data_IF_656943750598
#
_entry.id   IF_656943750598
#
_cell.length_a   1.000
_cell.length_b   1.000
_cell.length_c   1.000
_cell.angle_alpha   90.00
_cell.angle_beta   90.00
_cell.angle_gamma   90.00
#
_symmetry.space_group_name_H-M   'P 1'
#
loop_
_entity.id
_entity.type
_entity.pdbx_description
1 polymer ?
#
# COMPACT_ATOMS: atom_id res chain seq x y z
N UNK A 1 3.95 28.16 -31.29
CA UNK A 1 3.06 28.80 -30.40
C UNK A 1 4.07 28.90 -29.66
N UNK A 2 3.97 30.55 -28.50
CA UNK A 2 4.95 30.58 -28.16
C UNK A 2 4.85 29.81 -26.47
N UNK A 3 6.16 29.34 -26.17
CA UNK A 3 6.62 28.57 -24.88
C UNK A 3 5.48 29.22 -23.77
N UNK A 4 4.81 28.37 -23.23
CA UNK A 4 4.37 29.39 -21.58
C UNK A 4 5.23 29.30 -20.66
N UNK A 5 5.08 30.39 -19.41
CA UNK A 5 6.38 30.73 -18.58
C UNK A 5 6.32 29.48 -18.04
N UNK A 6 6.95 29.35 -16.96
CA UNK A 6 6.97 28.44 -15.70
C UNK A 6 6.05 28.38 -15.02
N UNK A 7 5.51 29.51 -14.41
CA UNK A 7 4.24 30.26 -13.72
C UNK A 7 3.39 29.61 -14.16
N UNK A 8 3.15 29.81 -15.38
CA UNK A 8 1.90 29.53 -16.66
C UNK A 8 1.53 27.69 -16.52
N UNK A 9 2.59 27.08 -16.55
CA UNK A 9 2.49 25.89 -16.84
C UNK A 9 2.49 24.82 -15.19
N UNK A 10 2.99 25.73 -14.13
CA UNK A 10 2.60 25.60 -12.45
C UNK A 10 1.09 25.15 -12.55
N UNK A 11 0.48 26.44 -12.98
CA UNK A 11 -1.13 26.91 -12.55
C UNK A 11 -1.60 26.10 -13.77
N UNK A 12 -1.46 26.31 -14.68
CA UNK A 12 -2.69 25.10 -15.49
C UNK A 12 -2.40 23.40 -14.96
N UNK A 13 -1.14 23.06 -14.17
CA UNK A 13 -1.19 21.58 -13.77
C UNK A 13 -1.47 21.28 -12.68
N UNK A 14 -1.96 22.53 -11.96
CA UNK A 14 -2.63 22.92 -10.64
C UNK A 14 -4.23 22.53 -10.71
N UNK A 15 -4.63 23.38 -11.78
CA UNK A 15 -5.53 23.78 -11.83
C UNK A 15 -6.09 22.45 -12.85
N UNK A 16 -5.34 21.46 -13.57
CA UNK A 16 -5.81 20.29 -13.94
C UNK A 16 -5.80 19.19 -12.60
N UNK A 17 -5.10 19.55 -11.64
CA UNK A 17 -5.29 18.55 -10.68
C UNK A 17 -6.72 18.68 -9.75
N UNK A 18 -7.25 20.06 -9.92
CA UNK A 18 -8.21 20.34 -9.17
C UNK A 18 -9.42 20.00 -9.78
N UNK A 19 -9.20 20.03 -11.30
CA UNK A 19 -10.63 19.32 -12.09
C UNK A 19 -10.65 17.86 -12.03
N UNK A 20 -9.83 16.90 -11.39
CA UNK A 20 -9.58 15.67 -11.04
C UNK A 20 -10.13 15.64 -9.67
N UNK A 21 -9.61 16.49 -8.76
CA UNK A 21 -9.71 16.45 -7.07
C UNK A 21 -9.03 17.67 -6.87
N UNK A 22 -10.31 18.68 -6.18
CA UNK A 22 -9.72 19.60 -5.45
C UNK A 22 -9.11 19.61 -4.08
N UNK A 23 -9.33 18.70 -3.15
CA UNK A 23 -8.49 18.56 -2.22
C UNK A 23 -6.86 18.17 -2.76
N UNK A 24 -6.90 17.10 -3.25
CA UNK A 24 -5.57 17.04 -4.09
C UNK A 24 -5.12 17.74 -4.70
N UNK A 25 -5.44 18.39 -5.07
CA UNK A 25 -4.95 19.86 -5.49
C UNK A 25 -4.59 21.05 -4.96
N UNK A 26 -5.11 21.47 -3.69
CA UNK A 26 -5.26 21.77 -2.64
C UNK A 26 -3.71 21.61 -1.84
N UNK A 27 -3.80 20.54 -1.74
CA UNK A 27 -2.54 19.64 -0.67
C UNK A 27 -1.36 19.51 -1.37
N UNK A 28 -1.19 19.07 -2.72
CA UNK A 28 -0.19 19.61 -3.34
C UNK A 28 0.27 20.79 -3.70
N UNK A 29 -0.54 21.99 -3.97
CA UNK A 29 -0.12 23.23 -4.04
C UNK A 29 0.40 23.72 -2.64
N UNK A 30 -0.25 23.16 -1.49
CA UNK A 30 0.14 23.57 0.08
C UNK A 30 2.01 23.10 0.27
N UNK A 31 2.16 22.15 -0.11
CA UNK A 31 3.61 20.97 0.51
C UNK A 31 4.50 21.65 -0.67
N UNK A 32 4.24 21.91 -2.11
CA UNK A 32 5.50 22.43 -2.79
C UNK A 32 5.91 23.72 -2.84
N UNK A 33 4.82 24.73 -1.47
CA UNK A 33 4.82 26.12 -1.68
C UNK A 33 6.18 26.65 -1.31
N UNK A 34 6.67 27.84 -2.17
CA UNK A 34 7.93 28.54 -2.25
C UNK A 34 9.46 28.07 -3.40
N UNK A 35 8.59 27.21 -4.26
CA UNK A 35 9.34 26.64 -5.42
C UNK A 35 8.50 26.36 -6.70
N UNK A 36 7.33 27.01 -6.94
CA UNK A 36 6.54 26.98 -8.45
C UNK A 36 7.16 27.39 -9.41
N UNK A 37 7.96 28.38 -9.81
CA UNK A 37 8.51 28.54 -10.98
C UNK A 37 9.47 27.33 -10.97
N UNK A 38 10.23 27.16 -10.73
CA UNK A 38 11.43 26.11 -10.75
C UNK A 38 10.75 24.75 -11.13
N UNK A 39 9.38 24.11 -10.00
CA UNK A 39 9.05 22.70 -10.81
C UNK A 39 8.25 23.48 -12.01
N UNK A 40 7.34 24.57 -12.62
CA UNK A 40 7.12 24.84 -13.52
C UNK A 40 8.37 24.27 -14.41
N UNK A 41 9.60 24.92 -14.10
CA UNK A 41 10.29 24.54 -15.39
C UNK A 41 10.26 22.89 -15.85
N UNK A 42 10.31 22.32 -14.15
CA UNK A 42 10.83 20.82 -14.31
C UNK A 42 9.60 19.67 -14.84
N UNK A 43 8.34 20.68 -14.90
CA UNK A 43 7.20 20.08 -15.65
C UNK A 43 7.25 20.30 -16.85
N UNK A 44 8.39 20.84 -17.65
CA UNK A 44 8.42 20.86 -19.08
C UNK A 44 8.55 19.51 -19.70
N UNK A 45 7.81 19.89 -21.17
CA UNK A 45 8.19 18.83 -22.35
C UNK A 45 8.04 19.39 -23.44
N UNK A 46 8.77 20.22 -23.47
CA UNK A 46 9.56 21.31 -24.56
C UNK A 46 10.82 21.00 -25.02
N UNK A 47 11.62 20.70 -23.29
CA UNK A 47 12.91 20.67 -23.75
C UNK A 47 13.40 19.32 -24.64
N UNK A 48 12.78 18.49 -25.06
CA UNK A 48 12.93 16.85 -25.38
C UNK A 48 12.10 17.12 -27.06
N UNK A 49 12.18 16.76 -27.94
CA UNK A 49 11.92 17.01 -29.39
C UNK A 49 10.44 15.71 -29.48
N UNK A 50 11.07 14.59 -28.82
CA UNK A 50 10.44 13.37 -28.67
C UNK A 50 9.22 13.81 -27.76
N UNK A 51 8.91 14.67 -26.87
CA UNK A 51 7.68 15.10 -25.91
C UNK A 51 7.34 16.04 -26.17
N UNK A 52 7.74 17.36 -27.12
CA UNK A 52 7.49 17.97 -27.36
C UNK A 52 5.46 18.32 -27.96
N UNK A 53 5.24 17.12 -28.89
CA UNK A 53 4.19 17.01 -29.54
C UNK A 53 2.92 16.66 -28.05
N UNK A 54 3.33 16.43 -27.64
CA UNK A 54 1.96 16.31 -26.14
C UNK A 54 1.99 17.45 -25.72
N UNK A 55 2.83 18.70 -25.35
CA UNK A 55 3.12 19.67 -24.66
C UNK A 55 1.44 20.56 -24.17
N UNK A 56 0.74 20.20 -25.11
CA UNK A 56 -0.45 20.93 -24.90
C UNK A 56 -2.07 19.80 -25.38
N UNK A 57 -1.92 18.20 -25.68
CA UNK A 57 -1.97 17.31 -25.09
C UNK A 57 -2.84 17.31 -24.07
N UNK A 58 -4.17 16.32 -23.88
CA UNK A 58 -4.99 16.14 -22.50
C UNK A 58 -3.91 14.97 -21.88
N UNK A 59 -3.57 14.16 -22.58
CA UNK A 59 -2.48 13.09 -22.16
C UNK A 59 -0.85 13.92 -21.43
N UNK A 60 -0.66 15.17 -21.85
CA UNK A 60 0.85 15.85 -21.65
C UNK A 60 -0.07 16.55 -20.48
N UNK A 61 -0.87 17.29 -20.11
CA UNK A 61 -1.66 17.80 -19.22
C UNK A 61 -1.88 16.83 -17.84
N UNK A 62 -2.59 15.81 -17.86
CA UNK A 62 -2.06 14.78 -17.51
C UNK A 62 -0.79 14.35 -16.44
N UNK A 63 0.18 13.90 -17.39
CA UNK A 63 1.32 13.52 -17.54
C UNK A 63 2.16 14.60 -16.64
N UNK A 64 1.64 15.71 -16.82
CA UNK A 64 2.21 16.93 -15.76
C UNK A 64 1.63 17.22 -14.25
N UNK A 65 0.47 16.54 -14.46
CA UNK A 65 -0.35 16.42 -13.08
C UNK A 65 0.47 15.44 -12.45
N UNK A 66 0.54 14.13 -12.90
CA UNK A 66 1.53 13.13 -12.15
C UNK A 66 3.26 13.41 -11.43
N UNK A 67 3.54 14.03 -12.52
CA UNK A 67 4.63 14.39 -12.01
C UNK A 67 4.95 15.44 -10.87
N UNK A 68 3.91 16.51 -10.97
CA UNK A 68 3.83 17.18 -10.14
C UNK A 68 3.43 16.65 -8.94
N UNK A 69 2.13 15.46 -8.27
CA UNK A 69 2.09 14.93 -7.19
C UNK A 69 3.16 14.16 -7.20
N UNK A 70 4.46 13.51 -7.83
CA UNK A 70 5.64 12.89 -7.78
C UNK A 70 6.55 13.55 -7.06
N UNK A 71 6.56 15.23 -7.28
CA UNK A 71 7.11 16.03 -6.76
C UNK A 71 7.38 16.30 -5.39
N UNK A 72 5.93 16.66 -5.18
CA UNK A 72 5.19 16.49 -4.09
C UNK A 72 5.62 15.78 -2.55
N UNK A 73 5.21 14.42 -3.19
CA UNK A 73 5.51 12.86 -1.87
C UNK A 73 6.77 12.27 -2.20
N UNK A 74 7.32 12.39 -3.31
CA UNK A 74 8.78 11.82 -3.37
C UNK A 74 10.25 12.20 -2.67
N UNK A 75 9.53 14.03 -3.45
CA UNK A 75 10.74 15.16 -3.13
C UNK A 75 11.60 15.47 -4.23
N UNK A 76 12.67 16.01 -3.83
CA UNK A 76 14.13 15.94 -4.56
C UNK A 76 14.43 14.86 -5.25
N UNK A 77 14.66 13.50 -4.10
CA UNK A 77 15.01 11.71 -3.98
C UNK A 77 13.90 11.13 -4.18
N UNK A 78 14.17 10.38 -5.74
CA UNK A 78 12.54 10.27 -6.11
C UNK A 78 12.74 8.15 -6.16
N UNK A 79 12.63 7.85 -4.53
CA UNK A 79 12.28 6.46 -4.50
C UNK A 79 12.17 6.78 -2.91
N UNK A 80 10.98 5.40 -2.06
CA UNK A 80 11.19 4.92 -1.01
C UNK A 80 10.87 3.40 -1.38
N UNK A 81 12.22 2.37 -1.39
CA UNK A 81 11.81 1.10 -1.03
C UNK A 81 12.37 0.65 -0.37
N UNK A 82 11.67 -0.32 0.49
CA UNK A 82 12.19 -1.06 1.82
C UNK A 82 11.91 -2.49 1.23
N UNK A 83 12.81 -3.34 0.81
CA UNK A 83 13.02 -4.46 0.08
C UNK A 83 14.13 -5.80 0.34
N UNK A 84 14.51 -5.24 1.09
CA UNK A 84 15.38 -6.70 2.38
C UNK A 84 15.29 -6.63 3.62
N UNK A 85 15.27 -7.91 3.91
CA UNK A 85 15.10 -8.34 6.04
C UNK A 85 16.62 -7.30 6.75
N UNK A 86 16.33 -6.85 7.35
CA UNK A 86 17.85 -6.33 8.42
C UNK A 86 18.12 -4.85 8.04
N UNK A 87 17.39 -4.47 6.74
CA UNK A 87 17.94 -2.32 7.02
C UNK A 87 16.64 -1.73 6.88
N UNK A 88 17.06 -0.83 8.07
CA UNK A 88 16.25 0.08 8.36
C UNK A 88 16.35 1.88 7.30
N UNK A 89 17.01 1.65 6.75
CA UNK A 89 17.46 2.96 5.70
C UNK A 89 16.74 2.87 4.70
N UNK A 90 16.19 4.11 4.39
CA UNK A 90 15.40 4.50 2.72
C UNK A 90 16.42 4.29 1.92
N UNK A 91 16.41 3.15 1.20
CA UNK A 91 17.56 3.58 -0.50
C UNK A 91 16.90 3.98 -1.63
N UNK A 92 17.56 4.80 -2.01
CA UNK A 92 16.49 5.46 -3.20
C UNK A 92 16.90 4.80 -4.33
N UNK A 93 16.30 4.15 -5.26
CA UNK A 93 16.54 3.01 -5.91
C UNK A 93 16.85 4.23 -7.08
N UNK A 94 16.51 5.24 -7.31
CA UNK A 94 16.87 6.53 -8.58
C UNK A 94 17.22 7.44 -8.00
N UNK A 95 18.82 7.45 -7.65
CA UNK A 95 19.62 8.73 -7.10
C UNK A 95 19.46 9.60 -8.20
N UNK A 96 18.91 10.14 -9.58
CA UNK A 96 18.99 10.45 -10.38
C UNK A 96 17.32 10.95 -10.50
N UNK A 97 16.69 12.40 -9.81
CA UNK A 97 15.88 13.51 -10.42
C UNK A 97 16.23 13.17 -11.76
N UNK A 98 16.39 13.16 -12.95
CA UNK A 98 15.95 13.49 -13.95
C UNK A 98 15.55 12.10 -14.73
N UNK A 99 16.63 10.98 -13.95
CA UNK A 99 16.18 9.48 -14.52
C UNK A 99 14.56 9.54 -14.76
N UNK A 100 14.17 9.95 -13.34
CA UNK A 100 12.56 9.60 -12.50
C UNK A 100 11.81 10.21 -13.58
N UNK A 101 12.03 11.42 -14.09
CA UNK A 101 11.40 12.04 -14.75
C UNK A 101 11.45 11.71 -16.48
N UNK A 102 12.45 11.42 -16.93
CA UNK A 102 12.24 10.56 -17.93
C UNK A 102 11.47 9.53 -17.87
N UNK A 103 11.79 7.88 -17.02
CA UNK A 103 10.61 7.56 -16.62
C UNK A 103 9.64 7.58 -16.56
N UNK A 104 9.22 8.19 -16.14
CA UNK A 104 7.39 8.54 -16.02
C UNK A 104 6.90 9.06 -17.38
N UNK A 105 7.87 10.11 -18.07
CA UNK A 105 7.41 10.87 -19.39
C UNK A 105 7.29 9.35 -20.49
N UNK A 106 8.05 8.65 -20.60
CA UNK A 106 8.37 7.68 -21.52
C UNK A 106 7.09 6.25 -21.08
N UNK A 107 6.97 6.18 -19.89
CA UNK A 107 6.09 4.81 -19.38
C UNK A 107 4.55 5.67 -19.68
N UNK A 108 4.49 6.77 -19.54
CA UNK A 108 3.04 7.37 -19.54
C UNK A 108 2.32 8.67 -20.52
N UNK A 109 3.49 8.86 -21.24
CA UNK A 109 2.93 9.93 -22.72
C UNK A 109 1.88 9.16 -23.81
N UNK A 110 2.21 7.93 -23.45
CA UNK A 110 1.59 6.99 -24.82
C UNK A 110 0.63 6.34 -24.49
N UNK A 111 0.17 6.82 -23.36
CA UNK A 111 -0.99 5.94 -22.31
C UNK A 111 -1.98 6.55 -22.82
N UNK A 112 -3.38 6.58 -22.37
CA UNK A 112 -4.87 6.80 -22.31
C UNK A 112 -4.60 8.00 -21.12
N UNK A 113 -5.16 9.00 -21.66
CA UNK A 113 -5.79 10.10 -20.14
C UNK A 113 -6.32 9.17 -19.37
N UNK A 114 -7.16 9.08 -19.15
CA UNK A 114 -8.04 7.49 -18.09
C UNK A 114 -6.91 6.84 -17.53
N UNK A 115 -5.80 6.12 -18.14
CA UNK A 115 -4.90 5.66 -17.31
C UNK A 115 -3.97 6.58 -16.47
N UNK A 116 -3.45 8.19 -16.97
CA UNK A 116 -3.09 8.86 -15.87
C UNK A 116 -3.74 9.33 -14.90
N UNK A 117 -4.71 9.63 -15.61
CA UNK A 117 -5.67 10.19 -14.48
C UNK A 117 -5.97 8.98 -13.21
N UNK A 118 -5.98 7.85 -13.28
CA UNK A 118 -5.62 6.83 -12.42
C UNK A 118 -5.01 6.69 -12.11
N UNK A 119 -3.41 7.10 -12.06
CA UNK A 119 -2.26 7.45 -11.69
C UNK A 119 -1.96 8.36 -10.64
N UNK A 120 -2.67 9.25 -11.07
CA UNK A 120 -3.28 10.99 -10.44
C UNK A 120 -3.71 10.92 -8.99
N UNK A 121 -4.96 10.14 -9.69
CA UNK A 121 -6.04 9.99 -8.46
C UNK A 121 -5.80 8.91 -7.30
N UNK A 122 -4.66 7.69 -8.03
CA UNK A 122 -3.54 7.22 -6.63
C UNK A 122 -3.33 7.69 -5.10
N UNK A 123 -2.88 9.02 -5.64
CA UNK A 123 -2.54 9.71 -4.49
C UNK A 123 -3.81 10.29 -2.94
N UNK A 124 -4.69 10.39 -3.68
CA UNK A 124 -6.01 10.11 -2.50
C UNK A 124 -6.72 8.77 -2.69
N UNK A 125 -7.13 8.66 -1.53
CA UNK A 125 -8.71 7.83 -1.34
C UNK A 125 -9.60 7.61 -1.99
N UNK A 126 -9.48 6.93 -3.13
CA UNK A 126 -11.59 6.96 -3.34
C UNK A 126 -12.71 6.87 -2.48
N UNK A 127 -13.70 7.52 -2.84
CA UNK A 127 -15.39 7.53 -1.95
C UNK A 127 -14.98 6.44 -1.56
N UNK A 128 -15.21 5.65 -0.61
CA UNK A 128 -16.25 4.64 0.29
C UNK A 128 -15.82 3.35 -0.70
N UNK A 129 -14.75 3.06 0.11
CA UNK A 129 -14.41 1.53 -0.80
C UNK A 129 -15.32 0.08 -0.27
N UNK A 130 -15.56 -0.31 -0.74
CA UNK A 130 -16.98 -1.29 0.06
C UNK A 130 -15.84 -2.39 0.79
N UNK A 131 -15.96 -2.80 1.70
CA UNK A 131 -14.90 -3.53 2.86
C UNK A 131 -14.52 -5.06 2.04
N UNK A 132 -15.26 -5.37 1.13
CA UNK A 132 -15.13 -6.53 0.54
C UNK A 132 -14.02 -6.66 -0.94
N UNK A 133 -13.66 -5.47 -1.35
CA UNK A 133 -13.06 -5.49 -2.09
C UNK A 133 -11.53 -5.58 -1.57
N UNK A 134 -11.04 -5.48 0.00
CA UNK A 134 -9.70 -5.80 0.51
C UNK A 134 -9.73 -7.66 0.14
N UNK A 135 -10.53 -8.41 0.49
CA UNK A 135 -10.54 -9.67 -0.08
C UNK A 135 -10.66 -9.84 -1.20
N UNK A 136 -11.12 -9.27 -2.11
CA UNK A 136 -11.17 -9.73 -3.60
C UNK A 136 -9.94 -9.07 -4.28
N UNK A 137 -8.96 -7.84 -3.64
CA UNK A 137 -7.80 -7.99 -4.20
C UNK A 137 -6.56 -8.59 -3.64
N UNK A 138 -6.85 -9.04 -2.27
CA UNK A 138 -6.06 -10.22 -1.66
C UNK A 138 -5.70 -11.06 -2.76
N UNK A 139 -7.26 -11.90 -3.13
CA UNK A 139 -7.50 -12.97 -4.08
C UNK A 139 -6.45 -13.30 -5.87
N UNK A 140 -6.89 -11.28 -6.04
CA UNK A 140 -6.47 -11.40 -7.22
C UNK A 140 -4.84 -11.52 -7.02
N UNK A 141 -3.82 -10.97 -5.82
CA UNK A 141 -2.56 -10.77 -6.30
C UNK A 141 -1.69 -12.22 -6.21
N UNK A 142 -2.33 -13.43 -5.77
CA UNK A 142 -1.73 -14.29 -6.01
C UNK A 142 -1.18 -15.18 -6.73
N UNK A 143 -1.16 -14.11 -8.24
CA UNK A 143 -0.73 -14.52 -9.82
C UNK A 143 0.40 -13.59 -9.90
N UNK A 144 0.61 -12.38 -9.14
CA UNK A 144 1.86 -11.76 -9.47
C UNK A 144 3.25 -11.68 -10.60
N UNK A 145 3.46 -11.33 -11.13
CA UNK A 145 4.65 -11.54 -11.94
C UNK A 145 5.90 -10.74 -10.99
N UNK A 146 6.85 -10.91 -11.62
CA UNK A 146 8.22 -10.81 -10.85
C UNK A 146 8.79 -9.18 -10.65
N UNK A 147 8.35 -9.03 -11.32
CA UNK A 147 8.60 -6.98 -11.72
C UNK A 147 7.77 -5.99 -10.82
N UNK A 148 8.36 -5.85 -9.96
CA UNK A 148 8.24 -4.66 -9.28
C UNK A 148 8.12 -3.19 -10.16
N UNK A 149 7.24 -2.25 -10.37
CA UNK A 149 7.14 -1.21 -11.39
C UNK A 149 8.03 -0.48 -10.26
N UNK A 150 8.63 0.37 -10.81
CA UNK A 150 9.57 1.85 -10.00
C UNK A 150 8.08 2.57 -9.49
N UNK A 151 8.41 2.89 -8.24
CA UNK A 151 7.35 3.40 -7.13
C UNK A 151 6.42 4.57 -7.87
N UNK A 152 7.09 5.39 -9.07
CA UNK A 152 6.85 6.48 -9.89
C UNK A 152 6.11 5.89 -10.47
N UNK A 153 5.91 4.74 -11.12
CA UNK A 153 5.40 3.93 -12.43
C UNK A 153 3.89 3.18 -11.05
N UNK A 154 4.01 3.33 -10.31
CA UNK A 154 2.94 2.91 -9.25
C UNK A 154 1.35 3.43 -9.46
N UNK A 155 0.63 2.72 -9.97
CA UNK A 155 -1.03 3.02 -10.25
C UNK A 155 -1.82 1.64 -9.49
N UNK A 156 -3.24 2.33 -8.85
CA UNK A 156 -3.71 1.20 -8.63
C UNK A 156 -4.47 -0.65 -9.28
N UNK A 157 -4.08 0.23 -10.91
CA UNK A 157 -4.43 -0.96 -11.42
C UNK A 157 -2.97 -1.82 -11.75
N UNK A 158 -2.06 -1.52 -11.43
CA UNK A 158 -0.62 -2.08 -11.57
C UNK A 158 -0.40 -3.61 -10.60
N UNK A 159 0.04 -4.81 -11.18
CA UNK A 159 0.32 -5.74 -10.06
C UNK A 159 0.73 -5.37 -9.03
N UNK A 160 0.72 -5.85 -7.68
CA UNK A 160 0.84 -6.01 -6.38
C UNK A 160 2.59 -6.31 -6.86
N UNK A 161 3.55 -5.86 -5.91
CA UNK A 161 4.43 -6.15 -5.96
C UNK A 161 4.79 -7.66 -5.27
N UNK A 162 6.03 -8.64 -5.04
CA UNK A 162 6.30 -9.80 -4.52
C UNK A 162 6.46 -9.20 -2.42
N UNK A 163 5.82 -10.24 -1.55
CA UNK A 163 5.84 -9.86 -0.35
C UNK A 163 6.09 -10.83 -0.09
N UNK A 164 6.99 -10.50 0.89
CA UNK A 164 8.04 -11.74 1.79
C UNK A 164 7.30 -11.91 3.30
N UNK A 165 6.50 -10.65 3.75
CA UNK A 165 5.56 -10.65 5.06
C UNK A 165 4.31 -10.05 5.03
N UNK A 166 3.32 -10.57 6.22
CA UNK A 166 2.30 -10.65 6.13
C UNK A 166 2.17 -9.39 5.95
N UNK A 167 2.17 -8.42 7.00
CA UNK A 167 2.15 -6.58 7.01
C UNK A 167 2.31 -6.11 5.34
N UNK A 168 3.32 -6.87 4.69
CA UNK A 168 3.53 -6.53 3.09
C UNK A 168 2.41 -6.91 2.59
N UNK A 169 1.87 -8.03 2.61
CA UNK A 169 0.33 -8.21 2.31
C UNK A 169 -0.64 -7.24 2.49
N UNK A 170 -0.48 -6.57 3.44
CA UNK A 170 -1.88 -5.90 3.67
C UNK A 170 -1.78 -4.74 3.04
N UNK A 171 -0.82 -4.06 3.33
CA UNK A 171 -0.62 -2.58 3.36
C UNK A 171 -0.73 -2.36 1.71
N UNK A 172 -0.07 -3.33 0.93
CA UNK A 172 -0.31 -3.65 -0.66
C UNK A 172 -2.12 -3.08 -0.92
N UNK A 173 -2.81 -5.11 -0.22
CA UNK A 173 -3.94 -4.55 -0.42
C UNK A 173 -4.42 -3.88 -0.08
N UNK A 174 -4.62 -2.81 1.18
CA UNK A 174 -5.15 -1.86 1.22
C UNK A 174 -4.45 -0.49 0.19
N UNK A 175 -3.45 -0.58 -0.14
CA UNK A 175 -3.59 0.75 -1.49
C UNK A 175 -4.64 -0.15 -2.31
N UNK A 176 -4.74 -1.17 -3.09
CA UNK A 176 -4.96 -1.43 -4.36
C UNK A 176 -6.29 -1.59 -4.08
N UNK A 177 -6.63 -2.27 -3.41
CA UNK A 177 -8.52 -2.25 -3.00
C UNK A 177 -9.03 -0.33 -2.25
N UNK A 178 -8.21 0.54 -2.65
CA UNK A 178 -8.44 2.06 -2.17
C UNK A 178 -8.91 2.48 -0.84
N UNK A 179 -8.39 1.44 0.23
CA UNK A 179 -8.52 2.13 1.73
C UNK A 179 -7.31 2.98 1.73
N UNK A 180 -6.47 2.92 1.18
CA UNK A 180 -5.42 4.26 1.76
C UNK A 180 -4.50 4.41 -0.17
N UNK A 181 -4.01 5.87 0.36
CA UNK A 181 -3.37 6.51 -0.61
C UNK A 181 -2.71 5.92 -1.13
N UNK A 182 -1.71 6.09 -1.92
CA UNK A 182 0.10 6.44 -2.56
C UNK A 182 0.88 6.98 -1.16
N UNK A 183 -0.02 8.09 -0.89
CA UNK A 183 0.25 9.07 0.14
C UNK A 183 0.72 8.43 1.56
N UNK A 184 0.29 8.12 1.90
CA UNK A 184 0.04 7.13 2.98
C UNK A 184 0.86 5.57 3.03
N UNK A 185 0.72 5.47 2.20
CA UNK A 185 1.59 4.37 1.51
C UNK A 185 3.41 4.44 1.57
N UNK A 186 3.55 5.33 1.12
CA UNK A 186 4.82 6.31 1.53
C UNK A 186 5.60 6.60 2.87
N UNK A 187 4.69 6.94 3.47
CA UNK A 187 4.85 8.02 4.77
C UNK A 187 4.72 6.72 5.58
N UNK A 188 3.27 6.25 6.24
CA UNK A 188 3.35 4.57 7.00
C UNK A 188 3.31 3.31 6.37
N UNK A 189 2.70 3.15 5.42
CA UNK A 189 2.89 1.60 4.97
C UNK A 189 4.28 0.62 4.97
N UNK A 190 5.16 1.66 4.61
CA UNK A 190 6.47 0.85 4.44
C UNK A 190 7.35 1.03 5.60
N UNK A 191 6.73 1.83 6.87
CA UNK A 191 7.41 1.36 7.71
C UNK A 191 6.98 0.76 8.37
N UNK A 192 5.85 0.09 8.44
CA UNK A 192 5.01 -1.06 8.94
C UNK A 192 6.25 -2.04 9.61
N UNK A 193 6.29 -2.63 10.73
CA UNK A 193 6.92 -3.62 11.32
C UNK A 193 5.51 -4.34 12.27
N UNK A 194 6.62 -5.55 12.54
CA UNK A 194 5.50 -6.21 14.07
C UNK A 194 5.38 -5.42 14.71
N UNK A 195 6.29 -4.12 15.45
CA UNK A 195 6.29 -3.23 16.81
C UNK A 195 5.40 -1.96 16.74
N UNK A 196 5.11 -1.79 15.14
CA UNK A 196 4.62 -0.37 14.91
C UNK A 196 3.06 -0.73 14.18
N UNK A 197 2.90 -2.09 13.42
CA UNK A 197 1.42 -1.87 12.82
C UNK A 197 0.46 -1.63 13.35
N UNK A 198 0.12 -1.91 14.66
CA UNK A 198 -1.09 -1.28 15.15
C UNK A 198 -1.76 0.09 15.40
N UNK A 199 0.12 0.67 15.85
CA UNK A 199 -0.23 2.26 16.17
C UNK A 199 -0.41 2.77 14.57
N UNK A 200 0.26 2.30 13.81
CA UNK A 200 -0.48 3.10 12.62
C UNK A 200 -1.90 2.67 11.71
N UNK A 201 -1.90 1.12 11.68
CA UNK A 201 -3.34 0.89 11.39
C UNK A 201 -4.42 0.05 11.94
N UNK A 202 -4.32 1.05 13.55
CA UNK A 202 -5.05 0.74 14.51
C UNK A 202 -5.42 -0.41 15.36
N UNK A 203 -6.03 -0.92 16.84
CA UNK A 203 -6.01 -1.57 17.44
C UNK A 203 -7.06 -2.52 17.02
N UNK A 204 -8.11 -2.40 16.31
CA UNK A 204 -9.22 -3.02 15.95
C UNK A 204 -10.11 -3.13 17.40
N UNK A 205 -11.41 -4.12 17.08
CA UNK A 205 -11.96 -5.00 17.82
C UNK A 205 -11.44 -6.27 18.40
N UNK A 206 -11.35 -6.72 19.45
CA UNK A 206 -10.44 -7.65 20.13
C UNK A 206 -11.89 -8.96 19.73
N UNK A 207 -11.62 -9.89 19.26
CA UNK A 207 -12.12 -11.01 18.41
C UNK A 207 -11.99 -12.12 19.92
N UNK A 208 -13.24 -12.80 20.18
CA UNK A 208 -13.74 -13.98 20.99
C UNK A 208 -13.56 -14.95 20.49
N UNK A 209 -13.49 -16.39 20.75
CA UNK A 209 -13.90 -17.47 20.35
C UNK A 209 -15.84 -17.55 20.74
N UNK A 210 -16.36 -17.90 20.27
CA UNK A 210 -17.68 -18.35 20.32
C UNK A 210 -18.10 -20.04 21.49
N UNK A 211 -19.04 -19.65 22.46
CA UNK A 211 -19.17 -20.15 23.52
C UNK A 211 -18.86 -22.40 23.50
N UNK A 212 -19.04 -21.82 22.41
CA UNK A 212 -19.10 -23.30 21.72
C UNK A 212 -17.68 -23.94 21.24
N UNK A 213 -16.52 -22.99 20.98
CA UNK A 213 -15.10 -22.83 20.67
C UNK A 213 -14.84 -22.76 19.31
N UNK A 214 -15.98 -22.36 18.94
CA UNK A 214 -16.12 -21.96 17.26
C UNK A 214 -14.62 -20.53 16.85
N UNK A 215 -14.68 -20.23 16.02
CA UNK A 215 -14.46 -18.99 15.73
C UNK A 215 -15.59 -18.34 15.91
N UNK A 216 -15.20 -17.23 15.98
CA UNK A 216 -16.15 -15.78 15.51
C UNK A 216 -16.11 -15.68 14.00
N UNK A 217 -17.70 -15.32 13.27
CA UNK A 217 -18.02 -14.69 12.28
C UNK A 217 -17.08 -13.47 11.63
N UNK A 218 -15.83 -13.27 11.09
CA UNK A 218 -15.31 -12.50 10.31
C UNK A 218 -15.60 -12.00 9.20
N UNK A 219 -16.33 -10.67 8.86
CA UNK A 219 -16.93 -10.08 7.85
C UNK A 219 -15.67 -10.10 6.55
N UNK A 220 -16.10 -10.87 5.51
CA UNK A 220 -14.94 -10.42 4.40
C UNK A 220 -14.60 -9.09 4.10
N UNK A 221 -13.16 -8.82 3.78
CA UNK A 221 -12.90 -7.63 3.75
C UNK A 221 -12.00 -7.30 5.03
N UNK A 222 -12.05 -7.63 6.27
CA UNK A 222 -11.57 -7.22 7.60
C UNK A 222 -10.25 -7.71 7.21
N UNK A 223 -9.60 -6.91 8.50
CA UNK A 223 -7.97 -7.10 8.70
C UNK A 223 -7.88 -8.49 9.39
N UNK A 224 -7.54 -9.19 9.67
CA UNK A 224 -7.49 -9.96 11.19
C UNK A 224 -6.01 -10.08 11.39
N UNK A 225 -5.58 -9.27 12.83
CA UNK A 225 -4.47 -9.25 13.12
C UNK A 225 -3.80 -10.12 14.81
N UNK A 226 -3.00 -11.43 14.82
CA UNK A 226 -2.53 -12.04 15.51
C UNK A 226 -1.22 -11.29 16.23
N UNK A 227 -1.31 -10.70 17.49
CA UNK A 227 -0.70 -10.04 18.21
C UNK A 227 -0.14 -10.54 19.50
N UNK A 228 0.93 -10.37 20.57
CA UNK A 228 1.44 -10.79 21.49
C UNK A 228 0.42 -9.87 22.26
N UNK A 229 0.12 -10.64 23.68
CA UNK A 229 -0.78 -9.70 24.90
C UNK A 229 0.75 -9.59 25.81
N UNK A 230 1.40 -10.06 26.25
CA UNK A 230 2.17 -9.64 27.04
C UNK A 230 3.51 -9.48 27.25
N UNK A 231 4.35 -8.28 27.86
CA UNK A 231 5.54 -7.96 28.03
C UNK A 231 6.52 -8.84 27.57
N UNK A 232 7.05 -8.62 26.48
CA UNK A 232 8.21 -9.64 25.99
C UNK A 232 7.87 -10.08 24.48
N UNK A 233 6.35 -9.73 24.24
CA UNK A 233 5.78 -10.57 22.93
C UNK A 233 5.37 -9.55 21.41
N UNK A 234 5.91 -8.62 21.82
CA UNK A 234 5.27 -7.20 20.87
C UNK A 234 6.06 -7.41 19.31
N UNK A 235 6.93 -8.39 19.09
CA UNK A 235 6.89 -8.63 17.94
C UNK A 235 6.33 -9.94 17.37
N UNK A 236 5.52 -10.51 17.85
CA UNK A 236 4.44 -11.49 17.68
C UNK A 236 3.42 -10.80 16.91
N UNK A 237 3.31 -10.81 15.79
CA UNK A 237 2.35 -9.93 14.52
C UNK A 237 2.31 -10.56 13.15
N UNK A 238 1.42 -10.90 13.01
CA UNK A 238 0.45 -11.73 11.64
C UNK A 238 -0.85 -11.02 11.33
N UNK A 239 -0.63 -10.77 9.98
CA UNK A 239 -1.61 -10.12 9.46
C UNK A 239 -1.99 -10.60 8.26
N UNK A 240 -3.70 -10.84 8.08
CA UNK A 240 -4.65 -11.26 7.13
C UNK A 240 -5.28 -10.57 7.08
N UNK A 241 -6.28 -10.86 6.02
CA UNK A 241 -7.46 -10.73 5.59
C UNK A 241 -8.39 -11.59 5.35
N UNK A 242 -9.69 -11.61 5.81
CA UNK A 242 -11.14 -12.59 5.94
C UNK A 242 -11.60 -12.09 5.01
N UNK A 243 -11.64 -13.63 4.14
CA UNK A 243 -12.12 -14.29 2.96
C UNK A 243 -14.12 -14.15 3.52
N UNK A 244 -14.32 -14.10 4.83
CA UNK A 244 -15.59 -14.53 5.19
C UNK A 244 -15.64 -16.31 5.24
N UNK A 245 -16.45 -16.14 5.70
CA UNK A 245 -17.25 -17.94 5.87
C UNK A 245 -15.80 -18.73 6.99
N UNK A 246 -14.81 -18.07 7.67
CA UNK A 246 -13.77 -18.67 8.53
C UNK A 246 -12.64 -19.20 7.73
N UNK A 247 -12.46 -18.28 6.60
CA UNK A 247 -11.43 -18.44 6.06
C UNK A 247 -10.92 -17.59 6.01
N UNK A 248 -9.00 -17.02 5.93
CA UNK A 248 -8.10 -15.82 5.72
C UNK A 248 -7.71 -16.86 4.63
N UNK A 249 -6.40 -14.86 4.08
CA UNK A 249 -6.03 -14.97 3.10
C UNK A 249 -4.85 -14.13 3.66
N UNK A 250 -3.02 -14.48 3.30
CA UNK A 250 -2.19 -14.42 4.22
C UNK A 250 -1.11 -14.48 3.43
N UNK A 251 0.16 -13.71 4.00
CA UNK A 251 1.67 -14.16 3.54
C UNK A 251 2.47 -14.54 4.34
N UNK A 252 3.42 -15.63 3.99
CA UNK A 252 4.06 -15.92 5.25
C UNK A 252 3.53 -16.56 6.40
N UNK A 253 3.07 -17.38 6.40
CA UNK A 253 2.41 -17.96 7.55
C UNK A 253 3.07 -19.50 8.04
N UNK A 254 3.12 -19.70 9.27
CA UNK A 254 3.41 -21.18 10.06
C UNK A 254 2.88 -22.40 9.25
N UNK A 255 3.78 -23.38 9.09
CA UNK A 255 3.80 -24.36 8.30
C UNK A 255 2.59 -25.41 9.13
N UNK A 256 2.10 -25.03 10.65
CA UNK A 256 1.13 -25.74 11.07
C UNK A 256 2.12 -26.46 12.73
N UNK A 257 1.66 -26.80 13.18
CA UNK A 257 1.57 -27.57 14.94
C UNK A 257 0.54 -28.79 15.36
N UNK A 258 0.78 -29.10 16.70
CA UNK A 258 0.20 -29.54 17.37
C UNK A 258 -0.37 -28.89 19.07
N UNK A 259 -1.28 -28.76 19.12
CA UNK A 259 -2.22 -28.32 20.60
C UNK A 259 -2.80 -29.41 21.06
N UNK A 260 -2.52 -29.61 22.65
CA UNK A 260 -3.68 -30.37 23.17
C UNK A 260 -3.64 -31.73 22.21
N UNK A 261 -2.70 -32.03 21.73
CA UNK A 261 -2.89 -33.32 21.07
C UNK A 261 -3.86 -33.67 19.84
N UNK A 262 -3.92 -32.39 19.56
CA UNK A 262 -5.01 -32.12 17.88
C UNK A 262 -3.97 -31.60 17.06
N UNK A 263 -3.49 -31.76 16.15
CA UNK A 263 -3.13 -31.51 14.81
C UNK A 263 -3.80 -30.66 14.10
N UNK A 264 -2.96 -28.96 13.96
CA UNK A 264 -3.79 -28.39 13.11
C UNK A 264 -2.93 -27.74 11.96
N UNK A 265 -3.69 -27.27 10.78
CA UNK A 265 -2.61 -27.25 9.81
C UNK A 265 -3.04 -26.04 9.52
N UNK A 266 -1.99 -24.77 8.96
CA UNK A 266 -2.08 -23.35 8.18
C UNK A 266 -1.39 -23.09 7.06
N UNK A 267 -1.25 -24.56 6.04
CA UNK A 267 -0.79 -24.67 5.30
C UNK A 267 -1.75 -24.01 4.05
N UNK A 268 -1.09 -23.19 3.20
CA UNK A 268 -2.25 -22.56 1.86
C UNK A 268 -2.72 -23.63 1.32
N UNK A 269 -4.05 -23.97 1.36
CA UNK A 269 -5.12 -24.29 0.56
C UNK A 269 -5.25 -24.00 -0.67
N UNK A 270 -4.42 -22.72 -1.19
CA UNK A 270 -4.24 -22.27 -2.52
C UNK A 270 -3.30 -21.20 -2.70
N UNK A 271 -1.90 -21.22 -3.61
CA UNK A 271 -1.08 -19.94 -3.24
C UNK A 271 -0.24 -21.24 -3.80
N UNK A 272 1.53 -20.24 -3.60
CA UNK A 272 2.45 -20.73 -3.51
C UNK A 272 3.08 -20.43 -2.22
N UNK A 273 4.42 -20.94 -2.18
CA UNK A 273 4.63 -21.35 -0.78
C UNK A 273 5.32 -19.70 0.27
N UNK A 274 4.93 -18.74 -0.34
CA UNK A 274 4.50 -17.87 0.62
C UNK A 274 3.82 -16.66 1.03
N UNK A 275 2.50 -17.39 -0.07
CA UNK A 275 0.99 -16.67 0.13
C UNK A 275 -0.08 -17.36 -0.14
N UNK A 276 -1.41 -17.63 0.22
CA UNK A 276 -2.60 -18.43 0.22
C UNK A 276 -3.63 -18.03 0.92
N UNK A 277 -4.56 -18.91 0.96
CA UNK A 277 -5.82 -19.35 1.80
C UNK A 277 -5.45 -20.45 3.10
N UNK A 278 -6.02 -20.30 3.84
CA UNK A 278 -6.15 -20.70 5.11
C UNK A 278 -7.41 -20.80 6.31
N UNK A 279 -7.63 -21.78 7.10
CA UNK A 279 -8.55 -21.27 8.30
C UNK A 279 -8.22 -20.57 9.09
N UNK A 280 -9.32 -19.85 9.26
CA UNK A 280 -9.67 -18.96 10.67
C UNK A 280 -8.68 -19.62 11.96
N UNK A 281 -9.63 -20.64 11.60
CA UNK A 281 -9.45 -21.60 13.10
C UNK A 281 -8.51 -22.07 13.64
N UNK A 282 -7.98 -22.88 12.40
CA UNK A 282 -6.03 -23.58 12.47
C UNK A 282 -5.86 -22.36 13.18
N UNK A 283 -5.25 -21.00 12.49
CA UNK A 283 -4.71 -20.04 12.44
C UNK A 283 -4.51 -19.65 14.28
N UNK A 284 -5.90 -19.80 14.62
CA UNK A 284 -6.61 -19.36 16.30
C UNK A 284 -5.54 -20.36 17.22
N UNK A 285 -5.45 -21.71 16.90
CA UNK A 285 -5.63 -22.18 17.55
C UNK A 285 -4.25 -22.73 17.56
N UNK A 286 -3.62 -22.52 16.80
CA UNK A 286 -1.86 -22.35 17.02
C UNK A 286 -1.31 -20.84 17.45
N UNK A 287 -2.04 -20.02 17.49
CA UNK A 287 -0.84 -19.05 17.46
C UNK A 287 -1.74 -18.39 18.86
N UNK A 288 -3.14 -18.91 19.34
CA UNK A 288 -3.02 -19.23 21.01
C UNK A 288 -2.80 -20.20 22.02
N UNK A 289 -2.47 -21.25 21.14
CA UNK A 289 -1.83 -22.44 21.68
C UNK A 289 -0.10 -22.48 22.11
N UNK A 290 0.26 -23.19 22.93
CA UNK A 290 1.81 -23.21 23.73
C UNK A 290 2.72 -23.10 22.64
N UNK A 291 2.72 -23.45 21.34
CA UNK A 291 3.44 -24.10 20.49
C UNK A 291 3.39 -23.62 19.25
N UNK A 292 3.93 -22.18 18.50
CA UNK A 292 4.30 -22.15 17.15
C UNK A 292 6.13 -22.53 17.01
N UNK A 293 5.89 -23.54 16.21
CA UNK A 293 7.16 -23.43 15.14
C UNK A 293 7.82 -21.93 14.50
N UNK A 294 7.38 -20.74 15.49
CA UNK A 294 8.58 -19.54 14.96
C UNK A 294 9.27 -19.99 16.09
N UNK A 295 10.62 -20.36 15.97
CA UNK A 295 11.78 -20.75 16.37
C UNK A 295 12.52 -19.84 17.19
N UNK A 296 12.20 -19.07 18.09
CA UNK A 296 12.77 -18.25 18.16
C UNK A 296 12.12 -17.39 19.75
N UNK A 297 10.91 -18.04 19.69
CA UNK A 297 9.90 -17.18 20.77
C UNK A 297 9.14 -17.73 21.97
N UNK A 298 8.68 -18.62 21.76
CA UNK A 298 8.29 -19.62 22.79
C UNK A 298 6.77 -18.99 23.98
N UNK A 299 6.41 -17.77 22.97
CA UNK A 299 5.08 -17.06 23.62
C UNK A 299 3.86 -16.83 23.55
N UNK A 300 3.61 -17.67 24.89
CA UNK A 300 2.31 -17.40 25.43
C UNK A 300 1.74 -16.00 25.51
N UNK A 301 0.14 -16.18 25.37
CA UNK A 301 -0.69 -14.78 25.38
C UNK A 301 -0.40 -14.12 23.92
N UNK A 302 -1.41 -14.51 23.17
CA UNK A 302 -1.83 -14.00 21.79
C UNK A 302 -3.14 -13.44 21.90
N UNK A 303 -3.23 -12.34 21.24
CA UNK A 303 -4.97 -11.62 21.24
C UNK A 303 -5.17 -11.62 19.72
N UNK A 304 -5.96 -11.86 19.33
CA UNK A 304 -7.10 -11.64 17.92
C UNK A 304 -7.57 -10.45 18.03
N UNK A 305 -7.19 -9.72 16.87
CA UNK A 305 -8.06 -8.68 16.44
C UNK A 305 -8.51 -8.41 15.39
N UNK A 306 -9.77 -7.72 14.59
CA UNK A 306 -10.87 -7.60 13.93
C UNK A 306 -10.26 -5.50 13.32
N UNK A 307 -9.83 -5.83 12.44
CA UNK A 307 -9.77 -4.18 12.08
C UNK A 307 -10.79 -3.86 10.89
N UNK A 308 -11.11 -2.79 10.97
CA UNK A 308 -12.14 -2.49 9.34
C UNK A 308 -10.78 -1.44 9.26
N UNK A 309 -10.64 -1.96 7.68
CA UNK A 309 -9.65 -1.05 6.68
C UNK A 309 -10.39 0.54 6.41
N UNK A 310 -11.35 0.87 7.09
CA UNK A 310 -11.98 1.61 6.71
C UNK A 310 -11.77 2.61 7.98
N UNK A 311 -11.05 2.55 8.95
CA UNK A 311 -10.79 2.69 10.11
C UNK A 311 -9.96 3.24 9.77
N UNK A 312 -8.82 2.91 9.83
CA UNK A 312 -7.63 3.33 9.52
C UNK A 312 -7.29 4.83 9.48
N UNK A 313 -6.22 5.51 10.71
CA UNK A 313 -6.19 6.95 10.85
C UNK A 313 -5.46 7.19 9.51
N UNK A 314 -5.83 8.11 8.97
CA UNK A 314 -4.67 9.03 8.06
C UNK A 314 -4.55 8.51 6.78
N UNK A 315 -6.04 7.50 5.87
CA UNK A 315 -5.52 7.05 5.24
C UNK A 315 -5.64 7.70 3.74
N UNK A 316 -5.68 9.09 4.22
CA UNK A 316 -5.51 9.93 2.85
C UNK A 316 -4.57 11.33 3.19
N UNK A 317 -3.59 11.17 4.17
CA UNK A 317 -2.74 12.08 4.75
C UNK A 317 -1.69 11.99 4.38
N UNK A 318 -1.01 12.32 3.75
CA UNK A 318 0.69 12.90 4.16
C UNK A 318 1.08 14.02 4.95
N UNK A 319 -0.18 14.25 5.56
CA UNK A 319 0.12 15.20 6.84
C UNK A 319 0.93 15.14 7.93
N UNK A 320 1.46 16.15 8.27
CA UNK A 320 2.78 15.66 9.13
C UNK A 320 2.26 15.38 10.84
N UNK A 321 2.69 14.76 11.72
CA UNK A 321 2.33 14.71 12.93
C UNK A 321 3.11 15.96 13.57
#
# INVERSE_FOLDING_TARGET
>A
MPDKTDQQRYDQTIAYIRGLNDALATHVDTTVRGVKSQIGADLSLTGYKRYAVFGNTNTGHAVRALMLCQRAYFGDHWARMKGAPGVSVPVNWMGNPVQSRITTKNAYLHKSTAVVNEAVLSYTVPATPATATLADTAERVGKGGPTVPPMELMARSNPVPPMGICYDGVYWWLYKAGFVSLRWLLRHGMRIDALNANAICGDGVELQLNDDGSCPNVPRGMIVNFRGSEPGSENTCHWTVSLGNGWLIGVNNTGGGVVDGQQFNVNFRTGGGLFGTFPLRDMWHLYTGEITRSHTTHRTGVRVAMIDPSTIPNRDSGGTL
#
